data_IF_353443149455
#
_entry.id   IF_353443149455
#
_cell.length_a   1.000
_cell.length_b   1.000
_cell.length_c   1.000
_cell.angle_alpha   90.00
_cell.angle_beta   90.00
_cell.angle_gamma   90.00
#
_symmetry.space_group_name_H-M   'P 1'
#
loop_
_entity.id
_entity.type
_entity.pdbx_description
1 polymer ?
#
# COMPACT_ATOMS: atom_id res chain seq x y z
N UNK A 1 2.39 -6.50 30.28
CA UNK A 1 2.30 -5.59 29.29
C UNK A 1 2.58 -5.19 28.13
N UNK A 2 3.29 -6.37 27.21
CA UNK A 2 4.48 -6.24 26.43
C UNK A 2 4.08 -7.18 25.04
N UNK A 3 3.63 -8.58 25.63
CA UNK A 3 4.25 -9.74 24.58
C UNK A 3 2.52 -9.38 23.70
N UNK A 4 1.24 -8.78 24.03
CA UNK A 4 0.39 -8.44 23.20
C UNK A 4 0.08 -7.35 22.11
N UNK A 5 0.87 -6.36 22.55
CA UNK A 5 1.02 -5.31 21.68
C UNK A 5 2.09 -5.80 20.24
N UNK A 6 3.01 -6.04 20.54
CA UNK A 6 3.63 -6.98 19.66
C UNK A 6 3.15 -7.52 18.66
N UNK A 7 2.50 -8.66 19.40
CA UNK A 7 1.49 -9.68 18.54
C UNK A 7 0.31 -8.35 17.79
N UNK A 8 -0.36 -7.33 18.32
CA UNK A 8 -0.87 -6.85 17.70
C UNK A 8 -0.42 -5.90 16.44
N UNK A 9 1.18 -5.72 16.29
CA UNK A 9 1.66 -4.68 15.54
C UNK A 9 1.84 -5.81 14.60
N UNK A 10 2.71 -6.83 14.70
CA UNK A 10 3.12 -8.08 13.57
C UNK A 10 1.85 -7.76 12.59
N UNK A 11 0.69 -8.39 13.49
CA UNK A 11 -1.15 -8.63 12.85
C UNK A 11 -1.10 -7.77 11.85
N UNK A 12 -0.54 -6.02 12.30
CA UNK A 12 -0.99 -4.93 11.34
C UNK A 12 -0.01 -4.69 10.20
N UNK A 13 1.12 -5.17 10.52
CA UNK A 13 1.74 -5.52 9.41
C UNK A 13 1.85 -6.30 7.93
N UNK A 14 1.72 -7.46 9.13
CA UNK A 14 0.96 -8.89 7.76
C UNK A 14 -0.32 -8.37 7.41
N UNK A 15 -0.94 -7.55 7.47
CA UNK A 15 -2.45 -7.03 6.79
C UNK A 15 -2.28 -5.74 6.07
N UNK A 16 -1.00 -5.00 6.32
CA UNK A 16 -0.61 -3.61 5.39
C UNK A 16 0.08 -4.85 4.17
N UNK A 17 0.87 -5.99 4.70
CA UNK A 17 1.60 -6.66 2.77
C UNK A 17 0.59 -6.99 2.16
N UNK A 18 -0.62 -7.66 3.40
CA UNK A 18 -1.53 -8.67 2.22
C UNK A 18 -2.14 -7.78 1.31
N UNK A 19 -2.28 -6.17 1.87
CA UNK A 19 -2.91 -4.96 1.45
C UNK A 19 -2.42 -4.56 0.28
N UNK A 20 -1.11 -4.44 0.09
CA UNK A 20 -0.30 -4.31 -0.71
C UNK A 20 -0.13 -5.02 -1.90
N UNK A 21 -0.15 -6.27 -1.72
CA UNK A 21 -0.22 -7.49 -2.61
C UNK A 21 -0.80 -7.56 -3.24
N UNK A 22 -2.36 -7.39 -2.90
CA UNK A 22 -3.41 -6.93 -3.30
C UNK A 22 -4.04 -6.22 -4.61
N UNK A 23 -3.22 -4.79 -4.02
CA UNK A 23 -3.25 -3.55 -4.76
C UNK A 23 -2.20 -3.59 -6.13
N UNK A 24 -1.28 -4.45 -5.51
CA UNK A 24 0.05 -4.60 -6.54
C UNK A 24 -0.64 -6.06 -7.79
N UNK A 25 -1.33 -6.76 -7.48
CA UNK A 25 -2.09 -7.51 -8.67
C UNK A 25 -3.16 -7.04 -9.45
N UNK A 26 -3.71 -5.74 -8.61
CA UNK A 26 -4.77 -4.66 -9.43
C UNK A 26 -4.28 -4.02 -10.34
N UNK A 27 -3.03 -3.76 -10.05
CA UNK A 27 -1.89 -2.65 -10.76
C UNK A 27 -1.73 -2.97 -11.85
N UNK A 28 -1.04 -3.94 -12.17
CA UNK A 28 -1.19 -5.25 -13.11
C UNK A 28 -2.13 -4.77 -14.67
N UNK A 29 -3.58 -5.02 -14.24
CA UNK A 29 -4.56 -4.83 -15.15
C UNK A 29 -5.15 -3.67 -14.98
N UNK A 30 -4.24 -2.73 -13.87
CA UNK A 30 -5.13 -1.15 -14.18
C UNK A 30 -5.21 0.10 -15.20
N UNK A 31 -5.95 0.59 -15.78
CA UNK A 31 -6.38 1.41 -15.97
C UNK A 31 -5.37 2.88 -15.59
N UNK A 32 -5.08 3.71 -16.21
CA UNK A 32 -4.45 4.93 -15.68
C UNK A 32 -5.54 5.84 -14.41
N UNK A 33 -6.12 5.87 -14.56
CA UNK A 33 -7.56 6.52 -13.65
C UNK A 33 -7.29 5.51 -12.63
N UNK A 34 -7.50 3.95 -12.71
CA UNK A 34 -7.20 3.29 -11.63
C UNK A 34 -6.06 3.15 -10.82
N UNK A 35 -5.16 3.83 -11.78
CA UNK A 35 -3.65 3.79 -10.98
C UNK A 35 -3.39 5.09 -9.88
N UNK A 36 -4.12 5.84 -10.40
CA UNK A 36 -4.43 7.20 -9.59
C UNK A 36 -5.06 6.98 -8.25
N UNK A 37 -6.05 5.82 -8.03
CA UNK A 37 -6.99 5.35 -7.00
C UNK A 37 -5.52 4.94 -6.25
N UNK A 38 -5.09 3.73 -6.76
CA UNK A 38 -4.13 3.16 -6.34
C UNK A 38 -3.24 3.84 -5.22
N UNK A 39 -2.69 5.02 -5.88
CA UNK A 39 -1.41 5.59 -5.27
C UNK A 39 -2.29 6.25 -4.10
N UNK A 40 -3.49 6.46 -4.38
CA UNK A 40 -4.32 7.19 -2.69
C UNK A 40 -4.36 6.10 -1.85
N UNK A 41 -4.76 5.09 -2.23
CA UNK A 41 -5.09 3.43 -1.52
C UNK A 41 -3.89 3.51 -0.88
N UNK A 42 -2.40 3.23 -1.43
CA UNK A 42 -1.03 3.42 -0.74
C UNK A 42 -0.82 4.05 0.52
N UNK A 43 -1.15 5.39 -0.28
CA UNK A 43 -1.04 6.23 1.20
C UNK A 43 -1.81 6.41 2.33
N UNK A 44 -3.18 5.87 2.21
CA UNK A 44 -3.89 5.66 3.63
C UNK A 44 -3.56 4.43 4.18
N UNK A 45 -2.81 3.36 3.51
CA UNK A 45 -2.65 1.94 3.99
C UNK A 45 -1.09 2.52 5.57
N UNK A 46 -0.29 3.04 4.51
CA UNK A 46 0.93 2.91 4.90
C UNK A 46 1.84 4.40 5.10
N UNK A 47 1.80 4.75 6.83
CA UNK A 47 3.28 6.16 6.48
C UNK A 47 4.28 5.97 5.48
N UNK A 48 4.74 5.20 5.61
CA UNK A 48 5.55 5.21 4.21
C UNK A 48 5.66 5.04 2.78
N UNK A 49 4.78 5.30 2.25
CA UNK A 49 3.47 5.33 1.03
C UNK A 49 4.67 5.98 -0.24
N UNK A 50 5.20 6.47 0.16
CA UNK A 50 5.84 7.64 -0.63
C UNK A 50 6.98 6.66 -1.46
N UNK A 51 7.79 5.49 -0.89
CA UNK A 51 8.46 4.76 -1.65
C UNK A 51 7.77 3.94 -2.75
N UNK A 52 6.95 3.59 -1.83
CA UNK A 52 6.14 2.40 -2.65
C UNK A 52 5.58 3.04 -3.70
N UNK A 53 4.71 4.51 -3.90
CA UNK A 53 4.26 4.82 -5.03
C UNK A 53 5.92 5.19 -6.11
N UNK A 54 6.79 5.42 -5.74
CA UNK A 54 8.01 5.23 -6.65
C UNK A 54 8.62 4.22 -7.29
N UNK A 55 8.43 3.19 -6.70
CA UNK A 55 9.02 1.51 -6.68
C UNK A 55 7.85 1.41 -7.66
N UNK A 56 6.74 1.50 -7.60
CA UNK A 56 5.65 1.08 -8.24
C UNK A 56 5.25 1.82 -9.52
N UNK A 57 6.15 3.39 -9.68
CA UNK A 57 5.97 4.26 -10.97
C UNK A 57 4.76 4.73 -11.12
N UNK A 58 3.81 4.68 -9.65
CA UNK A 58 2.84 5.64 -9.62
C UNK A 58 2.91 7.39 -9.11
N UNK A 59 4.46 7.63 -9.35
CA UNK A 59 4.20 8.98 -9.13
C UNK A 59 4.16 10.28 -9.88
N UNK A 60 4.08 9.71 -10.97
CA UNK A 60 3.56 10.96 -12.43
C UNK A 60 1.79 10.91 -12.59
N UNK A 61 1.34 9.72 -12.06
CA UNK A 61 -0.11 9.78 -11.94
C UNK A 61 -1.05 10.36 -10.87
N UNK A 62 -0.44 10.81 -9.98
CA UNK A 62 -0.32 11.26 -8.76
C UNK A 62 -0.81 12.62 -8.54
N UNK A 63 -0.32 13.28 -9.49
CA UNK A 63 -0.29 15.08 -9.70
C UNK A 63 -2.07 15.29 -10.16
#
# INVERSE_FOLDING_TARGET
>A
MGCVERRKEIRRQRQRRKKLAHLRQRLEKATQSERGEIARKVRALSPGANQIIQDWGLAEVDR
#
